data_IF_044223138004
#
_entry.id   IF_044223138004
#
_cell.length_a   1.000
_cell.length_b   1.000
_cell.length_c   1.000
_cell.angle_alpha   90.00
_cell.angle_beta   90.00
_cell.angle_gamma   90.00
#
_symmetry.space_group_name_H-M   'P 1'
#
loop_
_entity.id
_entity.type
_entity.pdbx_description
1 polymer ?
2 polymer ?
3 non-polymer ?
4 non-polymer ?
5 water ?
#
# COMPACT_ATOMS: atom_id res chain seq x y z
N UNK A 2 6.20 21.81 5.87
CA UNK A 2 5.81 22.31 7.17
C UNK A 2 4.51 21.69 7.69
N UNK A 3 3.62 22.54 8.18
CA UNK A 3 2.36 22.11 8.75
C UNK A 3 1.20 22.30 7.78
N UNK A 4 0.60 23.49 7.80
CA UNK A 4 -0.42 23.80 6.81
C UNK A 4 -1.37 24.95 7.12
N UNK A 5 -1.07 26.14 6.56
CA UNK A 5 -2.05 27.24 6.53
C UNK A 5 -2.97 27.19 5.31
N UNK A 6 -2.44 26.74 4.18
CA UNK A 6 -3.19 26.69 2.94
C UNK A 6 -2.94 25.35 2.23
N UNK A 7 -3.68 24.34 2.66
CA UNK A 7 -3.58 22.99 2.13
C UNK A 7 -4.73 22.76 1.16
N UNK A 8 -4.43 22.17 0.00
CA UNK A 8 -5.44 21.79 -1.00
C UNK A 8 -6.58 20.98 -0.39
N UNK A 9 -7.81 21.29 -0.80
CA UNK A 9 -9.01 20.66 -0.25
C UNK A 9 -8.98 19.12 -0.32
N UNK A 10 -8.53 18.61 -1.46
CA UNK A 10 -8.42 17.16 -1.67
C UNK A 10 -7.56 16.52 -0.59
N UNK A 11 -6.46 17.18 -0.26
CA UNK A 11 -5.53 16.66 0.75
C UNK A 11 -6.16 16.67 2.14
N UNK A 12 -6.91 17.71 2.46
CA UNK A 12 -7.60 17.80 3.75
C UNK A 12 -8.65 16.70 3.88
N UNK A 13 -9.48 16.57 2.85
CA UNK A 13 -10.51 15.54 2.83
C UNK A 13 -9.90 14.15 2.91
N UNK A 14 -8.74 13.97 2.29
CA UNK A 14 -8.01 12.72 2.38
C UNK A 14 -7.49 12.47 3.78
N UNK A 15 -7.09 13.55 4.45
CA UNK A 15 -6.64 13.47 5.84
C UNK A 15 -7.78 13.03 6.74
N UNK A 16 -8.98 13.52 6.43
CA UNK A 16 -10.16 13.15 7.20
C UNK A 16 -10.65 11.74 6.87
N UNK A 17 -10.21 11.22 5.72
CA UNK A 17 -10.61 9.89 5.28
C UNK A 17 -9.63 8.81 5.72
N UNK A 18 -8.55 9.21 6.37
CA UNK A 18 -7.54 8.27 6.82
C UNK A 18 -7.99 7.54 8.09
N UNK A 19 -7.93 6.21 8.08
CA UNK A 19 -8.37 5.39 9.22
C UNK A 19 -7.45 5.54 10.43
N UNK A 20 -7.95 5.15 11.60
CA UNK A 20 -7.17 5.21 12.83
C UNK A 20 -6.25 4.02 12.96
N UNK A 21 -4.98 4.26 13.30
CA UNK A 21 -3.97 3.21 13.35
C UNK A 21 -4.25 2.17 14.44
N UNK A 22 -4.67 2.63 15.61
CA UNK A 22 -4.95 1.73 16.73
C UNK A 22 -6.11 0.79 16.43
N UNK A 23 -7.15 1.31 15.80
CA UNK A 23 -8.33 0.53 15.46
C UNK A 23 -7.97 -0.57 14.44
N UNK A 24 -7.24 -0.19 13.41
CA UNK A 24 -6.80 -1.14 12.39
C UNK A 24 -5.89 -2.20 12.99
N UNK A 25 -4.98 -1.76 13.85
CA UNK A 25 -4.06 -2.67 14.54
C UNK A 25 -4.83 -3.70 15.35
N UNK A 26 -5.77 -3.23 16.17
CA UNK A 26 -6.57 -4.10 17.00
C UNK A 26 -7.42 -5.06 16.16
N UNK A 27 -7.96 -4.56 15.06
CA UNK A 27 -8.80 -5.37 14.18
C UNK A 27 -7.99 -6.50 13.54
N UNK A 28 -6.81 -6.17 13.04
CA UNK A 28 -5.94 -7.16 12.41
C UNK A 28 -5.44 -8.18 13.44
N UNK A 29 -5.09 -7.70 14.63
CA UNK A 29 -4.67 -8.59 15.72
C UNK A 29 -5.78 -9.58 16.08
N UNK A 30 -7.00 -9.06 16.22
CA UNK A 30 -8.15 -9.89 16.51
C UNK A 30 -8.44 -10.87 15.39
N UNK A 31 -8.15 -10.45 14.17
CA UNK A 31 -8.34 -11.30 12.99
C UNK A 31 -7.28 -12.41 12.94
N UNK A 32 -6.14 -12.14 13.58
CA UNK A 32 -5.05 -13.12 13.63
C UNK A 32 -5.24 -14.08 14.80
N UNK A 33 -5.97 -13.63 15.81
CA UNK A 33 -6.21 -14.44 17.00
C UNK A 33 -7.11 -15.64 16.69
N UNK A 34 -7.87 -15.55 15.61
CA UNK A 34 -8.78 -16.61 15.21
C UNK A 34 -8.04 -17.92 14.93
N UNK A 35 -8.67 -19.06 15.27
CA UNK A 35 -8.07 -20.38 15.05
C UNK A 35 -7.90 -20.69 13.56
N UNK A 36 -6.91 -21.51 13.23
CA UNK A 36 -6.64 -21.86 11.84
C UNK A 36 -6.03 -23.25 11.71
N UNK A 37 -6.24 -23.88 10.57
CA UNK A 37 -5.68 -25.19 10.28
C UNK A 37 -4.19 -25.08 10.01
N UNK A 38 -3.39 -25.24 11.07
CA UNK A 38 -1.95 -25.08 10.97
C UNK A 38 -1.28 -26.19 10.15
N UNK A 39 -0.51 -25.79 9.14
CA UNK A 39 0.23 -26.74 8.32
C UNK A 39 1.47 -27.24 9.04
N UNK A 40 1.64 -28.57 9.11
CA UNK A 40 2.73 -29.20 9.85
C UNK A 40 4.09 -29.06 9.17
N UNK A 41 4.11 -28.67 7.91
CA UNK A 41 5.36 -28.54 7.16
C UNK A 41 5.77 -27.08 7.00
N UNK A 42 5.16 -26.20 7.79
CA UNK A 42 5.47 -24.77 7.73
C UNK A 42 5.43 -24.12 9.10
N UNK A 43 6.28 -23.09 9.29
CA UNK A 43 6.18 -22.24 10.49
C UNK A 43 4.86 -21.48 10.47
N UNK A 44 4.13 -21.50 11.58
CA UNK A 44 2.83 -20.84 11.66
C UNK A 44 2.94 -19.33 11.42
N UNK A 45 4.11 -18.78 11.74
CA UNK A 45 4.38 -17.36 11.55
C UNK A 45 4.20 -16.95 10.09
N UNK A 46 4.50 -17.86 9.17
CA UNK A 46 4.34 -17.60 7.75
C UNK A 46 2.87 -17.32 7.40
N UNK A 47 2.00 -18.25 7.79
CA UNK A 47 0.57 -18.10 7.57
C UNK A 47 0.00 -16.90 8.29
N UNK A 48 0.49 -16.66 9.50
CA UNK A 48 0.04 -15.50 10.27
C UNK A 48 0.41 -14.18 9.58
N UNK A 49 1.58 -14.15 8.96
CA UNK A 49 2.02 -12.97 8.24
C UNK A 49 1.28 -12.79 6.92
N UNK A 50 0.96 -13.90 6.27
CA UNK A 50 0.14 -13.86 5.06
C UNK A 50 -1.23 -13.29 5.37
N UNK A 51 -1.86 -13.82 6.42
CA UNK A 51 -3.15 -13.32 6.87
C UNK A 51 -3.05 -11.87 7.29
N UNK A 52 -1.91 -11.49 7.87
CA UNK A 52 -1.67 -10.12 8.28
C UNK A 52 -1.71 -9.18 7.08
N UNK A 53 -0.95 -9.53 6.06
CA UNK A 53 -0.91 -8.74 4.83
C UNK A 53 -2.28 -8.67 4.19
N UNK A 54 -2.98 -9.81 4.19
CA UNK A 54 -4.35 -9.88 3.67
C UNK A 54 -5.26 -8.87 4.37
N UNK A 55 -5.22 -8.87 5.70
CA UNK A 55 -6.05 -7.96 6.48
C UNK A 55 -5.66 -6.50 6.26
N UNK A 56 -4.35 -6.26 6.10
CA UNK A 56 -3.86 -4.93 5.79
C UNK A 56 -4.50 -4.45 4.49
N UNK A 57 -4.54 -5.34 3.50
CA UNK A 57 -5.16 -5.02 2.23
C UNK A 57 -6.68 -4.85 2.37
N UNK A 58 -7.28 -5.56 3.33
CA UNK A 58 -8.70 -5.39 3.62
C UNK A 58 -8.95 -3.95 4.06
N UNK A 59 -8.15 -3.51 5.03
CA UNK A 59 -8.25 -2.14 5.54
C UNK A 59 -7.98 -1.12 4.44
N UNK A 60 -7.02 -1.41 3.57
CA UNK A 60 -6.71 -0.53 2.45
C UNK A 60 -7.90 -0.39 1.49
N UNK A 61 -8.53 -1.53 1.18
CA UNK A 61 -9.72 -1.54 0.34
C UNK A 61 -10.83 -0.73 0.99
N UNK A 62 -11.01 -0.91 2.30
CA UNK A 62 -12.00 -0.15 3.05
C UNK A 62 -11.72 1.35 2.96
N UNK A 63 -10.44 1.71 2.95
CA UNK A 63 -10.04 3.10 2.79
C UNK A 63 -10.40 3.60 1.40
N UNK A 64 -10.18 2.76 0.40
CA UNK A 64 -10.47 3.12 -0.99
C UNK A 64 -11.96 3.37 -1.19
N UNK A 65 -12.78 2.49 -0.61
CA UNK A 65 -14.24 2.58 -0.75
C UNK A 65 -14.82 3.91 -0.28
N UNK A 66 -14.12 4.59 0.61
CA UNK A 66 -14.59 5.85 1.16
C UNK A 66 -14.01 7.05 0.43
N UNK A 67 -13.12 6.81 -0.51
CA UNK A 67 -12.46 7.89 -1.24
C UNK A 67 -13.38 8.58 -2.25
N UNK A 68 -13.19 9.89 -2.41
CA UNK A 68 -13.91 10.65 -3.43
C UNK A 68 -13.56 10.12 -4.82
N UNK A 69 -14.44 10.40 -5.78
CA UNK A 69 -14.29 9.94 -7.16
C UNK A 69 -14.35 8.40 -7.29
N UNK A 70 -13.59 7.71 -6.46
CA UNK A 70 -13.57 6.25 -6.44
C UNK A 70 -14.93 5.67 -6.05
N UNK A 71 -15.61 6.34 -5.12
CA UNK A 71 -16.93 5.88 -4.68
C UNK A 71 -18.00 6.24 -5.70
N UNK A 72 -17.64 7.09 -6.66
CA UNK A 72 -18.56 7.49 -7.73
C UNK A 72 -18.39 6.57 -8.93
N UNK A 73 -17.55 5.55 -8.78
CA UNK A 73 -17.27 4.61 -9.86
C UNK A 73 -18.05 3.31 -9.68
N UNK A 74 -18.26 2.60 -10.80
CA UNK A 74 -18.90 1.30 -10.75
C UNK A 74 -17.91 0.23 -10.29
N UNK A 75 -18.40 -1.00 -10.14
CA UNK A 75 -17.59 -2.10 -9.62
C UNK A 75 -16.38 -2.43 -10.51
N UNK A 76 -16.62 -2.49 -11.81
CA UNK A 76 -15.58 -2.88 -12.77
C UNK A 76 -14.32 -2.01 -12.67
N UNK A 77 -14.51 -0.70 -12.73
CA UNK A 77 -13.41 0.25 -12.67
C UNK A 77 -12.64 0.14 -11.36
N UNK A 78 -13.38 0.04 -10.26
CA UNK A 78 -12.78 -0.11 -8.94
C UNK A 78 -11.91 -1.37 -8.86
N UNK A 79 -12.46 -2.48 -9.33
CA UNK A 79 -11.74 -3.75 -9.35
C UNK A 79 -10.49 -3.66 -10.21
N UNK A 80 -10.60 -3.01 -11.36
CA UNK A 80 -9.46 -2.83 -12.24
C UNK A 80 -8.34 -2.03 -11.55
N UNK A 81 -8.72 -0.90 -10.97
CA UNK A 81 -7.77 -0.03 -10.27
C UNK A 81 -7.07 -0.77 -9.13
N UNK A 82 -7.86 -1.42 -8.27
CA UNK A 82 -7.31 -2.15 -7.14
C UNK A 82 -6.41 -3.28 -7.58
N UNK A 83 -6.82 -4.01 -8.63
CA UNK A 83 -6.01 -5.09 -9.18
C UNK A 83 -4.73 -4.55 -9.82
N UNK A 84 -4.74 -3.25 -10.14
CA UNK A 84 -3.56 -2.62 -10.72
C UNK A 84 -2.60 -2.04 -9.68
N UNK A 85 -3.12 -1.63 -8.53
CA UNK A 85 -2.30 -0.91 -7.56
C UNK A 85 -2.25 -1.50 -6.15
N UNK A 86 -2.73 -2.74 -5.99
CA UNK A 86 -2.79 -3.37 -4.66
C UNK A 86 -1.41 -3.49 -4.00
N UNK A 87 -0.47 -4.10 -4.72
CA UNK A 87 0.87 -4.31 -4.21
C UNK A 87 1.55 -2.98 -3.91
N UNK A 88 1.32 -1.99 -4.78
CA UNK A 88 1.89 -0.66 -4.59
C UNK A 88 1.36 -0.01 -3.32
N UNK A 89 0.06 -0.15 -3.09
CA UNK A 89 -0.57 0.40 -1.90
C UNK A 89 -0.05 -0.27 -0.62
N UNK A 90 0.05 -1.60 -0.65
CA UNK A 90 0.58 -2.34 0.49
C UNK A 90 2.02 -1.95 0.80
N UNK A 91 2.86 -1.96 -0.23
CA UNK A 91 4.26 -1.61 -0.09
C UNK A 91 4.44 -0.19 0.44
N UNK A 92 3.68 0.75 -0.12
CA UNK A 92 3.75 2.13 0.32
C UNK A 92 3.27 2.28 1.76
N UNK A 93 2.29 1.47 2.13
CA UNK A 93 1.79 1.44 3.50
C UNK A 93 2.88 1.00 4.47
N UNK A 94 3.56 -0.09 4.11
CA UNK A 94 4.69 -0.58 4.90
C UNK A 94 5.77 0.49 5.04
N UNK A 95 6.18 1.03 3.90
CA UNK A 95 7.22 2.06 3.85
C UNK A 95 6.90 3.26 4.73
N UNK A 96 5.69 3.80 4.60
CA UNK A 96 5.31 4.94 5.42
C UNK A 96 5.16 4.56 6.88
N UNK A 97 4.86 3.29 7.15
CA UNK A 97 4.83 2.81 8.51
C UNK A 97 6.23 2.85 9.09
N UNK A 98 7.23 2.56 8.24
CA UNK A 98 8.62 2.63 8.67
C UNK A 98 9.08 4.07 8.85
N UNK A 99 8.56 4.98 8.00
CA UNK A 99 8.91 6.38 8.08
C UNK A 99 8.35 7.03 9.35
N UNK A 100 7.07 6.77 9.62
CA UNK A 100 6.36 7.37 10.74
C UNK A 100 6.95 6.95 12.08
N UNK A 101 7.40 5.70 12.17
CA UNK A 101 8.03 5.19 13.38
C UNK A 101 9.36 4.52 13.01
N UNK A 102 10.41 5.31 12.93
CA UNK A 102 11.67 4.86 12.36
C UNK A 102 12.78 4.49 13.31
N UNK A 103 13.02 3.19 13.44
CA UNK A 103 14.21 2.67 14.09
C UNK A 103 15.04 1.96 13.05
N UNK A 104 16.20 2.54 12.70
CA UNK A 104 16.99 2.07 11.57
C UNK A 104 17.46 0.61 11.69
N UNK A 105 17.50 0.10 12.91
CA UNK A 105 17.98 -1.25 13.16
C UNK A 105 16.92 -2.33 12.98
N UNK A 106 15.68 -1.92 12.70
CA UNK A 106 14.58 -2.87 12.61
C UNK A 106 13.43 -2.36 11.74
N UNK A 107 12.47 -3.25 11.46
CA UNK A 107 11.26 -2.87 10.76
C UNK A 107 10.05 -3.06 11.65
N UNK A 108 9.03 -2.23 11.44
CA UNK A 108 7.83 -2.28 12.26
C UNK A 108 6.63 -2.79 11.47
N UNK A 109 6.04 -3.89 11.94
CA UNK A 109 4.86 -4.46 11.30
C UNK A 109 3.61 -3.70 11.73
N UNK A 110 2.51 -3.95 11.01
CA UNK A 110 1.25 -3.27 11.31
C UNK A 110 0.68 -3.74 12.65
N UNK A 111 1.01 -4.96 13.04
CA UNK A 111 0.55 -5.52 14.31
C UNK A 111 1.17 -4.80 15.49
N UNK A 112 2.37 -4.27 15.30
CA UNK A 112 3.05 -3.50 16.33
C UNK A 112 4.35 -4.12 16.79
N UNK A 113 4.65 -5.32 16.29
CA UNK A 113 5.86 -6.03 16.68
C UNK A 113 7.05 -5.65 15.81
N UNK A 114 8.21 -5.50 16.43
CA UNK A 114 9.42 -5.11 15.72
C UNK A 114 10.23 -6.33 15.29
N UNK A 115 10.81 -6.25 14.10
CA UNK A 115 11.67 -7.32 13.59
C UNK A 115 13.01 -6.73 13.17
N UNK A 116 14.08 -7.08 13.89
CA UNK A 116 15.40 -6.56 13.60
C UNK A 116 15.93 -7.03 12.24
N UNK A 117 16.76 -6.21 11.62
CA UNK A 117 17.30 -6.51 10.29
C UNK A 117 18.25 -7.69 10.31
N UNK A 118 18.84 -7.98 11.46
CA UNK A 118 19.73 -9.13 11.60
C UNK A 118 18.93 -10.43 11.47
N UNK A 119 17.75 -10.44 12.07
CA UNK A 119 16.85 -11.58 12.00
C UNK A 119 16.48 -11.87 10.56
N UNK A 120 16.14 -10.83 9.81
CA UNK A 120 15.80 -10.96 8.40
C UNK A 120 17.02 -11.43 7.61
N UNK A 121 18.19 -10.92 7.99
CA UNK A 121 19.43 -11.25 7.30
C UNK A 121 19.84 -12.71 7.50
N UNK A 122 19.45 -13.30 8.63
CA UNK A 122 19.85 -14.67 8.93
C UNK A 122 18.78 -15.71 8.65
N UNK A 123 17.52 -15.29 8.63
CA UNK A 123 16.41 -16.25 8.55
C UNK A 123 15.66 -16.22 7.21
N UNK A 124 15.65 -15.06 6.55
CA UNK A 124 14.95 -14.93 5.28
C UNK A 124 15.85 -15.25 4.11
N UNK A 125 15.24 -15.50 2.95
CA UNK A 125 16.00 -15.75 1.73
C UNK A 125 16.60 -14.48 1.18
N UNK A 126 17.42 -14.61 0.15
CA UNK A 126 18.09 -13.46 -0.45
C UNK A 126 17.10 -12.48 -1.08
N UNK A 127 16.02 -13.02 -1.66
CA UNK A 127 15.01 -12.20 -2.31
C UNK A 127 14.29 -11.27 -1.34
N UNK A 128 13.73 -11.85 -0.29
CA UNK A 128 13.01 -11.07 0.72
C UNK A 128 13.96 -10.12 1.45
N UNK A 129 15.19 -10.56 1.66
CA UNK A 129 16.23 -9.74 2.27
C UNK A 129 16.44 -8.48 1.42
N UNK A 130 16.63 -8.69 0.12
CA UNK A 130 16.81 -7.59 -0.82
C UNK A 130 15.59 -6.66 -0.83
N UNK A 131 14.41 -7.26 -0.74
CA UNK A 131 13.16 -6.49 -0.69
C UNK A 131 13.14 -5.56 0.51
N UNK A 132 13.39 -6.11 1.70
CA UNK A 132 13.39 -5.33 2.92
C UNK A 132 14.46 -4.24 2.90
N UNK A 133 15.65 -4.59 2.42
CA UNK A 133 16.74 -3.62 2.33
C UNK A 133 16.44 -2.46 1.39
N UNK A 134 15.95 -2.78 0.20
CA UNK A 134 15.61 -1.76 -0.79
C UNK A 134 14.48 -0.87 -0.28
N UNK A 135 13.49 -1.51 0.34
CA UNK A 135 12.38 -0.79 0.94
C UNK A 135 12.89 0.17 2.02
N UNK A 136 13.89 -0.27 2.77
CA UNK A 136 14.47 0.55 3.82
C UNK A 136 15.26 1.72 3.23
N UNK A 137 15.88 1.48 2.07
CA UNK A 137 16.56 2.56 1.35
C UNK A 137 15.55 3.61 0.93
N UNK A 138 14.40 3.15 0.43
CA UNK A 138 13.31 4.04 0.04
C UNK A 138 12.82 4.84 1.25
N UNK A 139 12.72 4.16 2.39
CA UNK A 139 12.33 4.82 3.64
C UNK A 139 13.33 5.91 4.00
N UNK A 140 14.62 5.62 3.84
CA UNK A 140 15.67 6.59 4.11
C UNK A 140 15.53 7.80 3.21
N UNK A 141 15.30 7.55 1.93
CA UNK A 141 15.11 8.63 0.96
C UNK A 141 13.92 9.51 1.30
N UNK A 142 12.80 8.89 1.67
CA UNK A 142 11.60 9.62 2.05
C UNK A 142 11.81 10.43 3.32
N UNK A 143 12.59 9.88 4.25
CA UNK A 143 12.93 10.59 5.47
C UNK A 143 13.82 11.80 5.18
N UNK A 144 14.70 11.65 4.19
CA UNK A 144 15.57 12.74 3.78
C UNK A 144 14.79 13.89 3.16
N UNK A 145 13.71 13.55 2.45
CA UNK A 145 12.87 14.54 1.80
C UNK A 145 11.85 15.16 2.75
N UNK A 146 11.87 14.71 4.00
CA UNK A 146 10.94 15.19 5.03
C UNK A 146 9.49 15.00 4.62
N UNK A 147 9.13 13.76 4.30
CA UNK A 147 7.77 13.41 3.91
C UNK A 147 6.80 13.60 5.07
N UNK A 148 5.67 14.25 4.80
CA UNK A 148 4.64 14.44 5.82
C UNK A 148 3.36 13.67 5.50
N UNK A 149 2.36 13.81 6.37
CA UNK A 149 1.12 13.06 6.25
C UNK A 149 0.30 13.49 5.03
N UNK A 150 0.29 14.79 4.77
CA UNK A 150 -0.41 15.35 3.62
C UNK A 150 0.08 14.73 2.32
N UNK A 151 1.39 14.82 2.12
CA UNK A 151 2.04 14.24 0.96
C UNK A 151 1.84 12.72 0.93
N UNK A 152 1.72 12.11 2.11
CA UNK A 152 1.50 10.67 2.19
C UNK A 152 0.14 10.26 1.63
N UNK A 153 -0.93 10.86 2.16
CA UNK A 153 -2.27 10.54 1.68
C UNK A 153 -2.45 10.96 0.22
N UNK A 154 -1.85 12.08 -0.15
CA UNK A 154 -1.90 12.54 -1.53
C UNK A 154 -1.25 11.51 -2.46
N UNK A 155 -0.10 10.99 -2.04
CA UNK A 155 0.62 9.99 -2.80
C UNK A 155 -0.16 8.68 -2.89
N UNK A 156 -0.85 8.31 -1.80
CA UNK A 156 -1.70 7.13 -1.82
C UNK A 156 -2.81 7.30 -2.85
N UNK A 157 -3.44 8.47 -2.84
CA UNK A 157 -4.51 8.76 -3.79
C UNK A 157 -3.98 8.71 -5.23
N UNK A 158 -2.79 9.25 -5.44
CA UNK A 158 -2.15 9.21 -6.75
C UNK A 158 -1.91 7.77 -7.21
N UNK A 159 -1.39 6.95 -6.31
CA UNK A 159 -1.15 5.54 -6.59
C UNK A 159 -2.44 4.83 -6.96
N UNK A 160 -3.51 5.13 -6.24
CA UNK A 160 -4.81 4.50 -6.47
C UNK A 160 -5.32 4.69 -7.91
N UNK A 161 -4.98 5.83 -8.50
CA UNK A 161 -5.44 6.14 -9.86
C UNK A 161 -4.30 6.16 -10.88
N UNK A 162 -3.17 5.53 -10.55
CA UNK A 162 -2.04 5.46 -11.46
C UNK A 162 -2.22 4.32 -12.46
N UNK A 163 -3.06 4.55 -13.46
CA UNK A 163 -3.36 3.55 -14.48
C UNK A 163 -3.73 4.23 -15.79
N UNK A 164 -3.40 3.58 -16.90
CA UNK A 164 -3.75 4.09 -18.23
C UNK A 164 -5.27 4.16 -18.36
N UNK A 165 -5.75 5.23 -18.98
CA UNK A 165 -7.18 5.51 -19.04
C UNK A 165 -7.96 4.54 -19.92
N UNK A 166 -7.26 3.88 -20.84
CA UNK A 166 -7.92 3.00 -21.79
C UNK A 166 -8.48 1.72 -21.17
N UNK A 167 -8.02 1.41 -19.96
CA UNK A 167 -8.47 0.20 -19.26
C UNK A 167 -9.69 0.48 -18.39
N UNK A 168 -10.10 1.74 -18.32
CA UNK A 168 -11.24 2.13 -17.49
C UNK A 168 -12.43 2.56 -18.33
N UNK A 169 -13.62 2.42 -17.78
CA UNK A 169 -14.85 2.78 -18.47
C UNK A 169 -15.21 4.26 -18.30
N UNK A 170 -15.03 4.76 -17.09
CA UNK A 170 -15.28 6.16 -16.80
C UNK A 170 -14.01 6.99 -16.96
N UNK A 171 -13.70 7.36 -18.20
CA UNK A 171 -12.44 8.03 -18.53
C UNK A 171 -12.27 9.41 -17.90
N UNK A 172 -13.16 10.33 -18.27
CA UNK A 172 -13.05 11.73 -17.89
C UNK A 172 -12.97 11.95 -16.38
N UNK A 173 -13.74 11.18 -15.63
CA UNK A 173 -13.75 11.28 -14.18
C UNK A 173 -12.39 10.93 -13.58
N UNK A 174 -11.85 9.79 -14.02
CA UNK A 174 -10.54 9.34 -13.57
C UNK A 174 -9.44 10.31 -13.98
N UNK A 175 -9.53 10.83 -15.20
CA UNK A 175 -8.58 11.82 -15.70
C UNK A 175 -8.58 13.05 -14.80
N UNK A 176 -9.78 13.53 -14.49
CA UNK A 176 -9.96 14.67 -13.59
C UNK A 176 -9.34 14.37 -12.22
N UNK A 177 -9.54 13.14 -11.76
CA UNK A 177 -8.97 12.71 -10.48
C UNK A 177 -7.44 12.77 -10.48
N UNK A 178 -6.84 12.25 -11.55
CA UNK A 178 -5.39 12.25 -11.70
C UNK A 178 -4.83 13.66 -11.75
N UNK A 179 -5.38 14.48 -12.64
CA UNK A 179 -4.92 15.86 -12.80
C UNK A 179 -5.08 16.66 -11.51
N UNK A 180 -6.20 16.48 -10.83
CA UNK A 180 -6.45 17.16 -9.56
C UNK A 180 -5.46 16.70 -8.49
N UNK A 181 -5.15 15.41 -8.50
CA UNK A 181 -4.18 14.85 -7.55
C UNK A 181 -2.80 15.45 -7.74
N UNK A 182 -2.32 15.39 -8.98
CA UNK A 182 -1.02 15.97 -9.32
C UNK A 182 -0.95 17.46 -9.00
N UNK A 183 -2.02 18.18 -9.35
CA UNK A 183 -2.09 19.61 -9.06
C UNK A 183 -2.02 19.87 -7.56
N UNK A 184 -2.70 19.02 -6.79
CA UNK A 184 -2.69 19.15 -5.33
C UNK A 184 -1.30 18.91 -4.76
N UNK A 185 -0.66 17.84 -5.21
CA UNK A 185 0.69 17.52 -4.75
C UNK A 185 1.68 18.64 -5.08
N UNK A 186 1.64 19.11 -6.32
CA UNK A 186 2.51 20.19 -6.75
C UNK A 186 2.27 21.47 -5.97
N UNK A 187 0.99 21.79 -5.74
CA UNK A 187 0.62 22.98 -4.99
C UNK A 187 1.16 22.92 -3.57
N UNK A 188 0.91 21.79 -2.90
CA UNK A 188 1.36 21.62 -1.53
C UNK A 188 2.89 21.68 -1.42
N UNK A 189 3.57 20.94 -2.29
CA UNK A 189 5.04 20.92 -2.27
C UNK A 189 5.63 22.29 -2.55
N UNK A 190 5.02 23.04 -3.47
CA UNK A 190 5.50 24.37 -3.80
C UNK A 190 5.19 25.38 -2.68
N UNK A 191 4.15 25.11 -1.90
CA UNK A 191 3.73 26.03 -0.85
C UNK A 191 4.37 25.73 0.51
N UNK A 192 4.91 24.53 0.69
CA UNK A 192 5.36 24.11 2.01
C UNK A 192 6.85 23.72 2.12
N UNK A 193 7.49 23.42 0.99
CA UNK A 193 8.89 22.97 1.01
C UNK A 193 9.86 24.15 0.90
N UNK A 194 10.57 24.44 1.99
CA UNK A 194 11.50 25.58 2.04
C UNK A 194 12.89 25.22 1.51
N UNK A 195 13.17 23.93 1.42
CA UNK A 195 14.49 23.46 0.97
C UNK A 195 14.61 23.55 -0.55
N UNK A 196 15.70 23.01 -1.08
CA UNK A 196 15.94 23.03 -2.51
C UNK A 196 15.50 21.73 -3.17
N UNK A 197 15.46 21.72 -4.49
CA UNK A 197 15.06 20.54 -5.24
C UNK A 197 13.56 20.48 -5.44
N UNK A 198 13.14 19.88 -6.55
CA UNK A 198 11.73 19.73 -6.86
C UNK A 198 11.16 18.54 -6.10
N UNK A 199 10.55 18.82 -4.95
CA UNK A 199 10.02 17.77 -4.09
C UNK A 199 8.93 16.95 -4.78
N UNK A 200 8.17 17.60 -5.65
CA UNK A 200 7.14 16.96 -6.45
C UNK A 200 7.73 15.84 -7.30
N UNK A 201 8.69 16.21 -8.14
CA UNK A 201 9.35 15.27 -9.04
C UNK A 201 10.07 14.15 -8.28
N UNK A 202 10.75 14.52 -7.20
CA UNK A 202 11.45 13.56 -6.36
C UNK A 202 10.48 12.53 -5.77
N UNK A 203 9.32 13.02 -5.33
CA UNK A 203 8.28 12.14 -4.82
C UNK A 203 7.74 11.24 -5.91
N UNK A 204 7.67 11.75 -7.14
CA UNK A 204 7.25 10.92 -8.26
C UNK A 204 8.26 9.79 -8.52
N UNK A 205 9.55 10.12 -8.46
CA UNK A 205 10.60 9.12 -8.56
C UNK A 205 10.45 8.07 -7.47
N UNK A 206 10.17 8.54 -6.26
CA UNK A 206 9.90 7.65 -5.14
C UNK A 206 8.73 6.71 -5.48
N UNK A 207 7.71 7.24 -6.15
CA UNK A 207 6.59 6.42 -6.58
C UNK A 207 7.01 5.36 -7.58
N UNK A 208 7.91 5.72 -8.49
CA UNK A 208 8.44 4.77 -9.46
C UNK A 208 9.16 3.62 -8.74
N UNK A 209 10.02 3.99 -7.79
CA UNK A 209 10.75 3.01 -7.01
C UNK A 209 9.80 2.10 -6.23
N UNK A 210 8.74 2.70 -5.66
CA UNK A 210 7.70 1.94 -4.97
C UNK A 210 7.06 0.94 -5.91
N UNK A 211 6.86 1.35 -7.16
CA UNK A 211 6.25 0.49 -8.17
C UNK A 211 7.15 -0.71 -8.49
N UNK A 212 8.43 -0.45 -8.73
CA UNK A 212 9.38 -1.53 -9.01
C UNK A 212 9.47 -2.50 -7.83
N UNK A 213 9.55 -1.94 -6.63
CA UNK A 213 9.58 -2.71 -5.40
C UNK A 213 8.34 -3.60 -5.31
N UNK A 214 7.20 -3.04 -5.72
CA UNK A 214 5.94 -3.75 -5.74
C UNK A 214 6.01 -4.92 -6.72
N UNK A 215 6.64 -4.68 -7.87
CA UNK A 215 6.82 -5.74 -8.85
C UNK A 215 7.62 -6.89 -8.24
N UNK A 216 8.69 -6.54 -7.53
CA UNK A 216 9.51 -7.55 -6.87
C UNK A 216 8.71 -8.32 -5.81
N UNK A 217 7.86 -7.61 -5.09
CA UNK A 217 6.98 -8.23 -4.09
C UNK A 217 6.06 -9.25 -4.75
N UNK A 218 5.45 -8.84 -5.86
CA UNK A 218 4.61 -9.73 -6.67
C UNK A 218 5.40 -10.96 -7.08
N UNK A 219 6.65 -10.77 -7.48
CA UNK A 219 7.50 -11.89 -7.87
C UNK A 219 7.71 -12.85 -6.70
N UNK A 220 7.93 -12.30 -5.51
CA UNK A 220 8.11 -13.12 -4.31
C UNK A 220 6.85 -13.95 -4.03
N UNK A 221 5.70 -13.27 -3.98
CA UNK A 221 4.43 -13.94 -3.72
C UNK A 221 4.15 -15.02 -4.78
N UNK A 222 4.58 -14.77 -6.00
CA UNK A 222 4.41 -15.72 -7.09
C UNK A 222 5.30 -16.94 -6.88
N UNK A 223 6.53 -16.71 -6.41
CA UNK A 223 7.42 -17.81 -6.08
C UNK A 223 6.84 -18.68 -4.98
N UNK A 224 6.26 -18.04 -3.96
CA UNK A 224 5.62 -18.80 -2.88
C UNK A 224 4.43 -19.56 -3.43
N UNK A 225 3.72 -18.95 -4.36
CA UNK A 225 2.53 -19.56 -4.95
C UNK A 225 2.87 -20.82 -5.76
N UNK A 226 3.93 -20.76 -6.56
CA UNK A 226 4.32 -21.89 -7.39
C UNK A 226 4.79 -23.08 -6.56
N UNK A 227 5.25 -22.81 -5.35
CA UNK A 227 5.72 -23.86 -4.46
C UNK A 227 4.62 -24.37 -3.54
N UNK A 228 3.39 -23.92 -3.79
CA UNK A 228 2.24 -24.28 -2.96
C UNK A 228 2.47 -23.96 -1.49
N UNK A 229 3.11 -22.83 -1.23
CA UNK A 229 3.44 -22.43 0.14
C UNK A 229 2.36 -21.51 0.71
N UNK A 230 1.57 -20.91 -0.16
CA UNK A 230 0.53 -19.98 0.26
C UNK A 230 -0.72 -20.72 0.74
N UNK A 231 -1.38 -20.19 1.79
CA UNK A 231 -2.62 -20.77 2.29
C UNK A 231 -3.75 -20.62 1.28
N UNK A 232 -4.71 -21.55 1.30
CA UNK A 232 -5.83 -21.53 0.38
C UNK A 232 -6.68 -20.27 0.56
N UNK A 233 -7.27 -19.81 -0.54
CA UNK A 233 -8.11 -18.61 -0.53
C UNK A 233 -7.40 -17.36 0.00
N UNK A 234 -6.11 -17.25 -0.32
CA UNK A 234 -5.35 -16.06 0.04
C UNK A 234 -5.73 -14.89 -0.84
N UNK A 235 -6.08 -13.77 -0.22
CA UNK A 235 -6.56 -12.59 -0.94
C UNK A 235 -5.50 -12.03 -1.89
N UNK A 236 -4.27 -11.92 -1.38
CA UNK A 236 -3.17 -11.38 -2.17
C UNK A 236 -2.87 -12.24 -3.41
N UNK A 237 -3.03 -13.55 -3.26
CA UNK A 237 -2.85 -14.47 -4.39
C UNK A 237 -3.95 -14.28 -5.42
N UNK A 238 -5.16 -14.02 -4.94
CA UNK A 238 -6.29 -13.73 -5.82
C UNK A 238 -6.04 -12.44 -6.59
N UNK A 239 -5.46 -11.45 -5.91
CA UNK A 239 -5.12 -10.18 -6.55
C UNK A 239 -4.01 -10.37 -7.56
N UNK A 240 -3.10 -11.30 -7.26
CA UNK A 240 -1.96 -11.57 -8.14
C UNK A 240 -2.39 -12.35 -9.38
N UNK A 241 -3.41 -13.20 -9.22
CA UNK A 241 -3.89 -14.03 -10.31
C UNK A 241 -4.93 -13.31 -11.16
N UNK A 242 -5.23 -12.07 -10.80
CA UNK A 242 -6.17 -11.27 -11.58
C UNK A 242 -5.58 -10.94 -12.95
N UNK A 243 -6.44 -10.81 -13.95
CA UNK A 243 -6.00 -10.48 -15.30
C UNK A 243 -5.33 -9.11 -15.35
N UNK A 244 -4.08 -9.09 -15.82
CA UNK A 244 -3.27 -7.88 -15.80
C UNK A 244 -3.72 -6.84 -16.82
N UNK A 245 -3.79 -5.59 -16.41
CA UNK A 245 -4.10 -4.47 -17.29
C UNK A 245 -2.89 -3.59 -17.48
N UNK B 3 -17.74 -15.06 -6.45
CA UNK B 3 -16.65 -15.36 -7.38
C UNK B 3 -15.29 -14.92 -6.84
N UNK B 4 -15.13 -13.63 -6.55
CA UNK B 4 -13.88 -13.11 -6.02
C UNK B 4 -14.10 -12.36 -4.72
N UNK B 5 -13.14 -12.50 -3.79
CA UNK B 5 -13.22 -11.85 -2.49
C UNK B 5 -13.21 -10.33 -2.63
N UNK B 6 -12.52 -9.84 -3.66
CA UNK B 6 -12.44 -8.41 -3.92
C UNK B 6 -13.81 -7.83 -4.24
N UNK B 7 -14.56 -8.54 -5.09
CA UNK B 7 -15.89 -8.10 -5.49
C UNK B 7 -16.84 -8.12 -4.29
N UNK B 8 -16.69 -9.13 -3.44
CA UNK B 8 -17.49 -9.25 -2.23
C UNK B 8 -17.19 -8.09 -1.29
N UNK B 9 -15.91 -7.72 -1.21
CA UNK B 9 -15.48 -6.60 -0.38
C UNK B 9 -16.06 -5.28 -0.90
N UNK B 10 -16.03 -5.10 -2.21
CA UNK B 10 -16.53 -3.87 -2.82
C UNK B 10 -18.06 -3.80 -2.80
N UNK B 11 -18.71 -4.96 -2.67
CA UNK B 11 -20.16 -5.02 -2.60
C UNK B 11 -20.65 -5.22 -1.18
N UNK B 12 -19.72 -5.29 -0.23
CA UNK B 12 -20.05 -5.42 1.18
C UNK B 12 -20.73 -4.15 1.68
N UNK B 13 -21.59 -4.28 2.71
CA UNK B 13 -22.27 -3.11 3.27
C UNK B 13 -21.29 -2.10 3.87
N UNK B 14 -21.58 -0.81 3.68
CA UNK B 14 -20.71 0.24 4.19
C UNK B 14 -21.23 0.80 5.52
X LIG C 1 11.61 -16.78 3.20
X LIG C 1 10.39 -17.57 2.85
X LIG C 1 11.72 -15.58 2.30
X LIG C 1 11.50 -16.29 4.72
X LIG C 1 8.37 -4.07 -0.22
X LIG C 1 9.27 -4.75 0.77
X LIG C 1 8.46 -5.37 1.94
X LIG C 1 8.64 -6.89 2.03
X LIG C 1 7.26 -7.64 1.86
X LIG C 1 7.38 -8.88 0.95
X LIG C 1 6.15 -9.07 0.05
X LIG C 1 5.35 -10.32 0.39
X LIG C 1 5.12 -10.49 1.90
X LIG C 1 3.89 -11.38 2.21
X LIG C 1 3.60 -11.46 3.74
X LIG C 1 3.92 -12.84 4.33
X LIG C 1 5.33 -13.37 3.92
X LIG C 1 5.97 -14.27 5.02
X LIG C 1 7.27 -13.67 5.60
X LIG C 1 8.14 -14.73 6.31
X LIG C 1 7.64 -15.80 6.61
X LIG C 1 9.37 -14.30 6.97
X LIG C 1 10.63 -14.72 6.36
X LIG C 1 10.33 -15.53 5.08
X LIG C 1 12.68 -19.04 2.65
X LIG C 1 12.85 -19.97 3.83
X LIG C 1 12.50 -21.38 3.42
X LIG C 1 13.37 -21.82 2.25
X LIG C 1 13.22 -20.88 1.07
X LIG C 1 13.59 -19.47 1.51
X LIG C 1 12.90 -17.69 3.03
X LIG C 1 14.21 -19.95 4.23
X LIG C 1 12.62 -22.27 4.52
X LIG C 1 13.06 -23.16 1.88
X LIG C 1 14.00 -21.28 0.01
X LIG C 1 13.50 -18.55 0.41
X LIG C 1 14.16 -24.24 2.05
X LIG C 1 14.29 -24.59 3.51
X LIG C 1 13.78 -25.47 1.27
X LIG C 1 15.48 -23.72 1.53
X LIG C 1 13.41 -21.19 -1.45
X LIG C 1 13.91 -19.94 -2.12
X LIG C 1 13.85 -22.40 -2.24
X LIG C 1 11.90 -21.16 -1.37
X LIG C 1 11.47 -15.48 7.40
X LIG C 1 11.37 -14.79 8.67
X LIG C 1 11.89 -13.45 8.72
X LIG C 1 12.80 -13.10 7.95
X LIG C 1 11.55 -12.52 9.92
X LIG C 1 10.16 -11.88 9.79
X LIG C 1 9.94 -11.21 8.44
X LIG C 1 8.53 -10.59 8.36
X LIG C 1 8.47 -9.40 7.42
X LIG C 1 7.11 -9.30 6.70
X LIG C 1 6.93 -7.96 5.95
X LIG C 1 5.45 -7.56 5.81
X LIG C 1 5.20 -6.57 4.68
X LIG C 1 3.72 -6.30 4.48
X LIG C 1 3.42 -5.67 3.10
X LIG C 1 3.74 -6.63 1.97
X LIG C 1 2.84 -6.41 0.73
X LIG C 1 3.55 -6.73 -0.58
X LIG C 1 2.64 -6.55 -1.79
X LIG D 1 -4.84 0.62 6.52
X LIG D 1 -4.58 1.75 5.66
X LIG D 1 -3.50 0.01 6.94
X LIG D 1 -2.75 0.97 7.70
X LIG E 1 14.83 3.90 8.56
X LIG E 1 15.83 4.88 8.83
X LIG E 1 13.96 3.72 9.81
X LIG E 1 12.91 2.78 9.53
X LIG F 1 -0.04 -14.86 -13.16
X LIG F 1 -1.25 -14.13 -13.38
X LIG F 1 -0.28 -15.92 -12.09
X LIG F 1 -1.32 -16.81 -12.53
X LIG G 1 14.67 7.95 -5.98
X LIG G 1 14.02 8.94 -5.17
X LIG G 1 14.05 6.59 -5.72
X LIG G 1 14.21 6.24 -4.34
X LIG H 1 13.25 2.75 -11.19
X LIG H 1 13.57 2.86 -9.80
X LIG H 1 12.49 1.46 -11.44
X LIG H 1 12.11 1.37 -12.81
#
# INVERSE_FOLDING_TARGET
GSGGPNVPELILQLLQLEPDEDQVRARILGSLQEPTKSRPDQPAAFGLLCRMADQTFISIVDWARRCMVFKELEVADQMTLLQNCWSELLVFDHIYRQVQHGKEGSILLVTGQEVELTTVATQAGSLLHSLVLRAQELVLQLLALQLDRQEFVCLKFIILFSLDLKFLNNHILVKDAQEKANAALLDYTLCHYPHSGDKFQQLLLCLVEVRALSMQAKEYLYHKHLGNEMPRNNLLIEMLQAKQT
EEPSLLKKLLLAPA
PIK P1 O11 O12 O13 CBG CBF CBE CBD CBC CBB CBA CB9 CB8 CB7 CB6 CB5 CB4 CB3 CB2 CB1 OB2 OB1 C8 C7 C1 C2 C3 C4 C5 C6 O1 O2 O3 O4 O5 O6 P4 O41 O42 O43 P5 O51 O52 O53 C9 OA1 CA1 OA2 CA2 CA3 CA4 CA5 CA6 CA7 CA8 CA9 CAA CAB CAC CAD CAE CAF CAG
EDO C1 O1 C2 O2
EDO C1 O1 C2 O2
EDO C1 O1 C2 O2
EDO C1 O1 C2 O2
EDO C1 O1 C2 O2
#
